data_IF_351651948577
#
_entry.id   IF_351651948577
#
_cell.length_a   1.000
_cell.length_b   1.000
_cell.length_c   1.000
_cell.angle_alpha   90.00
_cell.angle_beta   90.00
_cell.angle_gamma   90.00
#
_symmetry.space_group_name_H-M   'P 1'
#
loop_
_entity.id
_entity.type
_entity.pdbx_description
1 polymer ?
#
# COMPACT_ATOMS: atom_id res chain seq x y z
N UNK A 1 26.56 8.59 26.47
CA UNK A 1 26.43 8.18 25.04
C UNK A 1 25.09 8.00 24.52
N UNK A 2 24.54 8.22 23.58
CA UNK A 2 23.43 8.42 22.98
C UNK A 2 22.94 6.79 22.63
N UNK A 3 21.30 6.75 22.93
CA UNK A 3 20.82 5.40 22.83
C UNK A 3 21.13 5.01 21.39
N UNK A 4 21.77 6.20 19.91
CA UNK A 4 21.95 5.28 18.54
C UNK A 4 23.16 5.28 18.94
N UNK A 5 24.49 5.36 19.80
CA UNK A 5 25.73 5.24 19.72
C UNK A 5 26.24 4.02 20.38
N UNK A 6 25.06 3.58 21.39
CA UNK A 6 24.92 2.12 21.90
C UNK A 6 24.43 0.94 21.10
N UNK A 7 23.36 1.37 20.52
CA UNK A 7 22.79 0.56 19.21
C UNK A 7 23.69 0.00 18.47
N UNK A 8 24.72 1.05 17.70
CA UNK A 8 25.35 0.99 17.01
C UNK A 8 27.04 0.43 17.36
N UNK A 9 27.12 0.48 18.44
CA UNK A 9 28.20 -0.71 19.64
C UNK A 9 28.04 -2.04 19.61
N UNK A 10 26.60 -2.39 19.93
CA UNK A 10 26.47 -3.75 19.67
C UNK A 10 26.11 -4.37 18.63
N UNK A 11 25.38 -3.44 17.75
CA UNK A 11 24.76 -4.35 16.14
C UNK A 11 25.89 -3.94 14.88
N UNK A 12 27.23 -3.99 15.10
CA UNK A 12 28.54 -3.84 13.70
C UNK A 12 27.85 -3.80 12.72
N UNK A 13 27.19 -4.82 12.49
CA UNK A 13 26.88 -5.78 11.39
C UNK A 13 25.93 -4.35 10.42
N UNK A 14 25.15 -3.74 11.34
CA UNK A 14 23.55 -2.88 10.68
C UNK A 14 24.56 -1.35 10.35
N UNK A 15 25.85 -0.90 11.24
CA UNK A 15 26.27 0.44 10.78
C UNK A 15 27.09 0.37 9.21
N UNK A 16 27.60 -0.96 8.92
CA UNK A 16 28.22 -1.64 7.80
C UNK A 16 27.26 -1.66 6.85
N UNK A 17 26.02 -2.21 6.79
CA UNK A 17 25.16 -1.90 6.02
C UNK A 17 24.57 -0.66 6.13
N UNK A 18 23.97 -0.05 6.52
CA UNK A 18 23.79 1.33 5.87
C UNK A 18 25.03 1.95 5.27
N UNK A 19 26.17 1.87 6.15
CA UNK A 19 27.24 2.52 4.89
C UNK A 19 27.82 2.23 3.76
N UNK A 20 27.12 0.82 3.29
CA UNK A 20 26.94 0.33 2.42
C UNK A 20 25.87 1.09 1.13
N UNK A 21 24.73 0.64 1.67
CA UNK A 21 23.27 1.41 1.44
C UNK A 21 23.49 2.88 1.05
N UNK A 22 24.34 3.66 1.74
CA UNK A 22 24.64 5.22 1.24
C UNK A 22 25.59 5.18 0.92
N UNK A 23 27.03 4.82 0.40
CA UNK A 23 27.08 4.26 -0.54
C UNK A 23 26.71 3.77 -1.81
N UNK A 24 26.26 3.10 -2.16
CA UNK A 24 25.10 2.26 -3.33
C UNK A 24 24.47 3.66 -3.80
N UNK A 25 23.37 4.13 -2.98
CA UNK A 25 22.84 5.35 -3.26
C UNK A 25 23.62 6.48 -3.92
N UNK A 26 24.79 7.20 -2.97
CA UNK A 26 25.89 8.35 -3.34
C UNK A 26 26.53 8.12 -4.54
N UNK A 27 27.15 6.56 -4.98
CA UNK A 27 27.31 6.20 -6.40
C UNK A 27 26.72 6.54 -7.35
N UNK A 28 25.09 6.09 -7.07
CA UNK A 28 23.82 6.18 -8.53
C UNK A 28 23.91 7.70 -8.67
N UNK A 29 23.69 8.64 -7.48
CA UNK A 29 23.56 9.43 -7.87
C UNK A 29 24.93 10.74 -8.05
N UNK A 30 25.64 10.51 -7.84
CA UNK A 30 26.84 10.80 -8.41
C UNK A 30 26.82 11.02 -9.85
N UNK A 31 26.74 12.44 -10.75
CA UNK A 31 26.69 12.49 -11.85
C UNK A 31 28.14 12.31 -12.71
N UNK A 32 28.09 11.16 -13.54
CA UNK A 32 29.04 10.84 -14.32
C UNK A 32 28.48 12.46 -15.50
N UNK A 33 29.35 13.09 -15.24
CA UNK A 33 29.06 14.51 -16.29
C UNK A 33 28.81 13.88 -17.88
N UNK A 34 27.29 14.21 -17.95
CA UNK A 34 27.10 13.99 -19.00
C UNK A 34 26.57 15.53 -19.00
N UNK A 35 27.41 16.23 -20.28
CA UNK A 35 27.52 17.45 -20.76
C UNK A 35 25.90 17.90 -21.23
N UNK A 36 25.61 18.83 -20.82
CA UNK A 36 24.40 19.79 -22.10
C UNK A 36 22.61 19.33 -21.72
N UNK A 37 22.46 20.05 -21.14
CA UNK A 37 21.42 21.02 -21.90
C UNK A 37 20.37 21.59 -20.34
N UNK A 38 20.91 23.12 -20.44
CA UNK A 38 19.52 23.59 -19.68
C UNK A 38 18.50 23.90 -19.79
N UNK A 39 17.72 23.44 -18.98
CA UNK A 39 16.08 23.79 -19.40
C UNK A 39 15.39 25.25 -18.58
N UNK A 40 15.71 26.12 -19.68
CA UNK A 40 14.65 27.16 -19.74
C UNK A 40 13.16 26.64 -19.81
N UNK A 41 12.36 26.47 -18.78
CA UNK A 41 10.99 26.06 -19.20
C UNK A 41 10.28 27.14 -19.35
N UNK A 42 9.49 27.62 -20.71
CA UNK A 42 8.90 28.67 -21.57
C UNK A 42 7.80 28.41 -20.78
N UNK A 43 6.89 29.76 -20.61
CA UNK A 43 5.94 29.99 -19.95
C UNK A 43 4.61 29.12 -20.66
N UNK A 44 4.85 29.49 -22.19
CA UNK A 44 4.39 29.04 -23.72
C UNK A 44 4.44 27.65 -23.83
N UNK A 45 4.91 26.50 -23.54
CA UNK A 45 5.17 25.09 -22.63
C UNK A 45 3.93 24.45 -22.72
N UNK A 46 3.91 25.14 -21.13
CA UNK A 46 2.93 24.91 -20.35
C UNK A 46 1.46 25.52 -20.62
N UNK A 47 0.98 26.08 -21.42
CA UNK A 47 0.27 26.55 -22.10
C UNK A 47 -0.53 25.53 -23.36
N UNK A 48 0.71 25.19 -24.10
CA UNK A 48 0.30 24.62 -25.09
C UNK A 48 0.59 22.67 -24.36
N UNK A 49 0.51 22.44 -23.71
CA UNK A 49 0.68 21.55 -22.55
C UNK A 49 -0.94 20.77 -22.31
N UNK A 50 -1.20 22.24 -21.87
CA UNK A 50 -2.62 22.13 -21.27
C UNK A 50 -3.85 22.12 -22.02
N UNK A 51 -3.80 22.59 -23.43
CA UNK A 51 -4.75 22.61 -24.28
C UNK A 51 -4.76 20.89 -24.97
N UNK A 52 -3.38 20.55 -25.19
CA UNK A 52 -3.33 19.25 -25.81
C UNK A 52 -3.70 18.02 -24.77
N UNK A 53 -3.82 18.04 -23.64
CA UNK A 53 -4.22 17.62 -22.55
C UNK A 53 -5.97 17.58 -22.20
N UNK A 54 -6.60 18.78 -22.61
CA UNK A 54 -7.82 18.83 -22.75
C UNK A 54 -8.37 18.44 -23.94
N UNK A 55 -8.24 18.08 -24.99
CA UNK A 55 -7.74 17.67 -26.39
C UNK A 55 -7.73 15.86 -25.70
N UNK A 56 -6.76 15.49 -25.45
CA UNK A 56 -6.61 14.34 -24.79
C UNK A 56 -7.66 13.62 -24.53
N UNK A 57 -8.11 14.31 -23.36
CA UNK A 57 -9.18 14.03 -21.90
C UNK A 57 -10.71 13.86 -22.94
N UNK A 58 -11.09 15.05 -23.74
CA UNK A 58 -12.42 14.47 -24.57
C UNK A 58 -12.28 13.48 -25.03
N UNK A 59 -11.18 13.60 -25.99
CA UNK A 59 -10.83 12.34 -27.08
C UNK A 59 -10.81 11.05 -26.43
N UNK A 60 -10.12 10.70 -24.88
CA UNK A 60 -10.48 9.21 -24.08
C UNK A 60 -12.53 9.23 -23.73
N UNK A 61 -12.73 10.41 -23.33
CA UNK A 61 -14.47 10.23 -23.28
C UNK A 61 -15.31 9.98 -24.18
N UNK A 62 -15.04 10.54 -25.19
CA UNK A 62 -15.52 10.19 -26.61
C UNK A 62 -15.60 8.78 -27.03
N UNK A 63 -14.16 8.16 -26.61
CA UNK A 63 -14.42 6.95 -26.89
C UNK A 63 -14.65 5.84 -26.24
N UNK A 64 -14.95 6.30 -24.83
CA UNK A 64 -15.76 5.49 -23.90
C UNK A 64 -16.62 5.20 -23.90
N UNK A 65 -17.74 6.71 -24.18
CA UNK A 65 -18.75 6.71 -24.69
C UNK A 65 -19.56 5.90 -25.80
N UNK A 66 -18.42 5.80 -26.91
CA UNK A 66 -18.86 5.18 -28.18
C UNK A 66 -18.20 3.71 -27.96
N UNK A 67 -17.73 3.59 -27.20
CA UNK A 67 -17.42 1.93 -26.95
C UNK A 67 -18.53 1.01 -25.93
N UNK A 68 -19.05 2.45 -25.29
CA UNK A 68 -20.13 1.34 -24.24
C UNK A 68 -21.25 1.60 -25.04
N UNK A 69 -21.21 2.25 -26.22
CA UNK A 69 -22.28 2.27 -27.23
C UNK A 69 -22.71 1.05 -28.20
N UNK A 70 -21.24 0.71 -28.15
CA UNK A 70 -20.85 -0.60 -29.03
C UNK A 70 -21.02 -1.85 -28.85
N UNK A 71 -20.56 -2.00 -27.72
CA UNK A 71 -20.45 -3.31 -26.88
C UNK A 71 -22.20 -3.15 -25.65
N UNK A 72 -22.78 -3.72 -25.85
CA UNK A 72 -23.94 -3.45 -25.02
C UNK A 72 -23.67 -4.18 -23.64
N UNK A 73 -23.23 -5.78 -23.33
CA UNK A 73 -22.53 -6.25 -22.45
C UNK A 73 -21.50 -5.55 -21.58
N UNK A 74 -20.57 -5.18 -22.30
CA UNK A 74 -19.98 -4.71 -21.47
C UNK A 74 -20.62 -2.37 -20.70
N UNK A 75 -21.54 -2.30 -21.30
CA UNK A 75 -22.55 -1.36 -21.01
C UNK A 75 -23.29 -1.69 -19.44
N UNK A 76 -23.86 -2.94 -20.29
CA UNK A 76 -24.10 -3.47 -19.06
C UNK A 76 -23.58 -3.46 -17.38
N UNK A 77 -22.55 -4.14 -17.75
CA UNK A 77 -21.42 -4.95 -16.58
C UNK A 77 -20.95 -3.15 -16.11
N UNK A 78 -20.95 -1.94 -16.64
CA UNK A 78 -20.14 -0.58 -16.33
C UNK A 78 -20.95 0.03 -15.63
N UNK A 79 -22.51 -0.48 -16.19
CA UNK A 79 -23.97 0.50 -15.10
C UNK A 79 -24.10 -0.78 -13.65
N UNK A 80 -24.04 -1.60 -13.32
CA UNK A 80 -24.05 -2.62 -12.65
C UNK A 80 -22.89 -2.81 -11.47
N UNK A 81 -21.53 -2.23 -11.96
CA UNK A 81 -20.67 -2.06 -11.35
C UNK A 81 -21.04 -0.63 -10.82
N UNK A 82 -21.38 -0.05 -11.43
CA UNK A 82 -21.59 2.01 -10.83
C UNK A 82 -22.74 1.72 -9.96
N UNK A 83 -23.38 1.10 -10.16
CA UNK A 83 -25.04 1.04 -9.21
C UNK A 83 -24.60 0.59 -7.63
N UNK A 84 -23.76 -0.71 -7.99
CA UNK A 84 -22.97 -0.99 -6.91
C UNK A 84 -22.09 -0.72 -6.32
N UNK A 85 -21.33 0.58 -6.88
CA UNK A 85 -20.45 1.41 -6.06
C UNK A 85 -21.38 2.41 -5.21
N UNK A 86 -22.43 3.04 -5.91
CA UNK A 86 -23.17 3.77 -5.03
C UNK A 86 -24.00 3.44 -3.77
N UNK A 87 -24.45 2.03 -3.80
CA UNK A 87 -25.00 1.45 -2.84
C UNK A 87 -24.49 0.89 -1.56
N UNK A 88 -22.88 0.48 -2.16
CA UNK A 88 -21.94 0.46 -1.07
C UNK A 88 -21.68 1.25 -0.44
N UNK A 89 -21.89 3.00 -1.03
CA UNK A 89 -21.30 4.30 -0.40
C UNK A 89 -22.67 4.77 0.31
N UNK A 90 -24.09 4.38 -0.19
CA UNK A 90 -24.95 4.78 0.37
C UNK A 90 -25.16 3.48 1.80
N UNK A 91 -24.65 2.48 1.96
CA UNK A 91 -24.71 1.69 3.01
C UNK A 91 -23.71 1.79 3.74
N UNK A 92 -22.78 2.32 3.35
CA UNK A 92 -21.75 2.79 4.48
C UNK A 92 -21.73 4.16 5.62
N UNK A 93 -22.94 5.19 4.24
CA UNK A 93 -23.23 6.50 5.45
C UNK A 93 -24.76 5.89 6.48
N UNK A 94 -25.68 4.81 5.83
CA UNK A 94 -26.11 4.30 7.05
C UNK A 94 -25.23 3.94 7.64
N UNK A 95 -24.11 2.33 7.78
CA UNK A 95 -23.43 2.37 8.67
C UNK A 95 -23.12 3.74 10.18
N UNK A 96 -22.19 4.57 9.47
CA UNK A 96 -22.06 5.84 9.79
C UNK A 96 -23.32 6.31 11.06
N UNK A 97 -24.57 6.51 10.19
CA UNK A 97 -25.66 6.86 10.76
C UNK A 97 -25.95 6.09 12.13
N UNK A 98 -26.11 4.94 12.18
CA UNK A 98 -26.28 3.55 13.18
C UNK A 98 -25.22 4.07 13.79
N UNK A 99 -23.89 4.03 13.70
CA UNK A 99 -23.01 4.20 14.67
C UNK A 99 -22.83 5.38 15.68
N UNK A 100 -23.32 6.35 14.79
CA UNK A 100 -23.51 7.86 15.28
C UNK A 100 -24.68 7.94 16.57
N UNK A 101 -25.85 7.47 16.00
CA UNK A 101 -26.76 6.90 16.98
C UNK A 101 -26.96 6.16 17.81
N UNK A 102 -25.87 5.11 18.31
CA UNK A 102 -25.85 4.43 19.24
C UNK A 102 -24.86 5.56 20.10
N UNK A 103 -23.92 6.08 19.81
CA UNK A 103 -22.86 6.69 20.79
C UNK A 103 -23.84 7.67 21.00
N UNK A 104 -24.66 8.52 20.75
CA UNK A 104 -25.61 9.40 21.38
C UNK A 104 -25.95 9.01 22.11
N UNK A 105 -26.87 7.67 22.23
CA UNK A 105 -27.82 6.74 22.84
C UNK A 105 -27.17 6.16 24.31
N UNK A 106 -25.97 7.07 24.38
CA UNK A 106 -24.67 6.28 25.96
C UNK A 106 -24.73 4.53 25.95
N UNK A 107 -25.09 4.25 24.98
CA UNK A 107 -24.52 2.71 25.51
C UNK A 107 -22.88 2.62 24.84
N UNK A 108 -22.27 2.83 25.51
CA UNK A 108 -20.72 2.61 25.54
C UNK A 108 -21.19 1.20 24.67
N UNK A 109 -20.45 0.91 23.61
CA UNK A 109 -19.83 0.00 23.02
C UNK A 109 -18.12 -0.21 23.09
N UNK A 110 -18.35 -0.83 24.62
CA UNK A 110 -17.27 -1.96 25.23
C UNK A 110 -16.50 -2.46 24.09
N UNK A 111 -15.74 -1.98 23.08
CA UNK A 111 -14.54 -2.76 22.37
C UNK A 111 -13.65 -3.27 23.50
N UNK A 112 -13.29 -4.04 24.09
CA UNK A 112 -12.49 -4.60 24.94
C UNK A 112 -10.98 -4.04 23.80
N UNK A 113 -10.42 -3.31 24.12
CA UNK A 113 -9.40 -2.72 24.14
C UNK A 113 -7.89 -3.82 24.53
N UNK A 114 -7.76 -4.35 23.29
CA UNK A 114 -6.65 -5.61 23.33
C UNK A 114 -5.80 -5.12 24.19
N UNK A 115 -5.60 -5.66 25.94
CA UNK A 115 -4.19 -5.60 26.76
C UNK A 115 -3.13 -5.95 26.40
N UNK A 116 -2.34 -4.99 25.81
CA UNK A 116 -0.93 -5.49 25.44
C UNK A 116 -0.31 -6.43 25.69
N UNK A 117 0.13 -7.40 25.45
CA UNK A 117 1.50 -8.24 25.73
C UNK A 117 2.50 -7.59 25.73
N UNK A 118 3.45 -6.83 26.56
CA UNK A 118 4.69 -6.45 26.92
C UNK A 118 5.99 -6.97 25.94
N UNK A 119 5.40 -6.71 24.69
CA UNK A 119 6.57 -6.99 23.25
C UNK A 119 7.77 -7.05 23.86
N UNK A 120 8.57 -7.82 23.07
CA UNK A 120 10.36 -7.53 23.42
C UNK A 120 10.95 -7.10 22.38
N UNK A 121 9.93 -6.71 21.39
CA UNK A 121 11.00 -5.96 20.31
C UNK A 121 10.67 -4.39 20.58
N UNK A 122 11.80 -4.04 19.94
CA UNK A 122 11.34 -1.78 19.57
C UNK A 122 11.95 -1.33 18.42
N UNK A 123 11.71 -0.41 18.64
CA UNK A 123 11.87 0.58 17.28
C UNK A 123 13.73 0.25 16.68
N UNK A 124 14.44 0.09 17.09
CA UNK A 124 15.61 -0.66 16.34
C UNK A 124 15.71 -1.45 16.18
N UNK A 125 14.53 -2.40 16.55
CA UNK A 125 14.42 -4.11 15.54
C UNK A 125 13.61 -4.00 14.59
N UNK A 126 12.72 -2.82 14.23
CA UNK A 126 12.27 -2.15 13.29
C UNK A 126 12.78 -1.42 11.77
N UNK A 127 14.00 -0.76 12.53
CA UNK A 127 15.65 -0.15 11.37
C UNK A 127 16.19 -1.31 11.17
N UNK A 128 16.28 -2.29 12.51
CA UNK A 128 17.21 -3.21 11.68
C UNK A 128 16.26 -4.34 10.08
N UNK A 129 15.63 -4.33 10.46
CA UNK A 129 14.56 -5.13 9.51
C UNK A 129 14.38 -4.54 8.33
N UNK A 130 14.28 -2.99 8.29
CA UNK A 130 14.12 -2.02 7.14
C UNK A 130 15.43 -1.62 6.37
N UNK A 131 16.95 -2.23 7.56
CA UNK A 131 18.32 -2.29 6.88
C UNK A 131 18.38 -3.42 5.81
N UNK A 132 18.08 -4.47 6.50
CA UNK A 132 17.68 -5.95 5.70
C UNK A 132 16.80 -5.95 4.59
N UNK A 133 15.95 -5.71 4.80
CA UNK A 133 15.29 -5.31 3.55
C UNK A 133 15.70 -4.91 2.45
N UNK A 134 16.62 -3.61 2.40
CA UNK A 134 16.92 -2.83 1.52
C UNK A 134 18.09 -3.61 1.16
N UNK A 135 18.89 -3.91 2.14
CA UNK A 135 20.49 -4.77 1.75
C UNK A 135 20.38 -5.55 0.55
N UNK A 136 19.05 -6.35 1.29
CA UNK A 136 18.67 -7.85 -0.12
C UNK A 136 17.89 -7.36 -0.84
N UNK A 137 17.13 -6.06 -1.08
CA UNK A 137 16.76 -5.67 -2.60
C UNK A 137 18.20 -5.47 -3.37
N UNK A 138 19.35 -4.72 -2.89
CA UNK A 138 20.45 -4.43 -3.84
C UNK A 138 20.78 -5.93 -3.92
N UNK A 139 21.23 -6.76 -3.25
CA UNK A 139 21.57 -7.93 -3.29
C UNK A 139 20.77 -9.01 -5.04
N UNK A 140 19.02 -8.97 -4.57
CA UNK A 140 18.57 -9.55 -5.55
C UNK A 140 18.90 -8.57 -7.18
N UNK A 141 18.59 -7.32 -6.75
CA UNK A 141 19.45 -6.64 -8.63
C UNK A 141 20.23 -6.98 -8.73
N UNK A 142 21.69 -8.00 -7.51
CA UNK A 142 22.98 -7.87 -8.84
C UNK A 142 22.98 -9.41 -9.37
N UNK A 143 22.33 -10.33 -8.74
CA UNK A 143 21.86 -11.53 -8.65
C UNK A 143 21.36 -11.25 -9.94
N UNK A 144 19.90 -10.66 -10.31
CA UNK A 144 19.24 -10.69 -11.39
C UNK A 144 20.06 -10.22 -12.45
N UNK A 145 20.96 -9.48 -12.23
CA UNK A 145 22.02 -8.74 -13.61
C UNK A 145 23.04 -9.77 -13.95
N UNK A 146 23.17 -10.57 -13.11
CA UNK A 146 24.47 -11.81 -13.36
C UNK A 146 23.40 -12.97 -13.72
N UNK A 147 22.36 -13.27 -13.90
CA UNK A 147 21.45 -14.06 -14.20
C UNK A 147 20.68 -13.77 -15.38
N UNK A 148 20.63 -12.95 -15.74
CA UNK A 148 20.33 -11.95 -16.69
C UNK A 148 20.64 -13.05 -18.17
N UNK A 149 21.64 -13.02 -18.83
CA UNK A 149 22.47 -13.59 -19.39
C UNK A 149 22.31 -14.94 -20.04
N UNK A 150 22.40 -15.93 -18.87
CA UNK A 150 21.70 -17.40 -18.94
C UNK A 150 20.26 -17.32 -19.24
N UNK A 151 19.42 -16.62 -18.22
CA UNK A 151 18.00 -16.73 -17.98
C UNK A 151 17.18 -15.92 -18.77
N UNK A 152 17.05 -15.55 -20.47
CA UNK A 152 16.03 -15.09 -20.80
C UNK A 152 14.82 -13.98 -20.34
N UNK A 153 14.17 -15.25 -19.65
CA UNK A 153 12.93 -14.68 -18.75
C UNK A 153 13.06 -13.34 -17.85
N UNK A 154 14.44 -13.01 -17.13
CA UNK A 154 14.71 -12.37 -16.03
C UNK A 154 14.91 -11.01 -17.40
N UNK A 155 14.86 -11.07 -18.87
CA UNK A 155 15.03 -9.76 -19.43
C UNK A 155 13.83 -9.41 -19.55
N UNK A 156 12.75 -9.73 -19.08
CA UNK A 156 11.26 -9.39 -18.51
C UNK A 156 11.11 -8.51 -17.69
N UNK A 157 10.83 -6.55 -17.76
CA UNK A 157 10.59 -6.05 -16.79
C UNK A 157 9.35 -6.17 -15.31
N UNK A 158 8.29 -6.49 -16.06
CA UNK A 158 7.42 -7.20 -15.26
C UNK A 158 7.75 -8.70 -14.46
N UNK A 159 7.91 -9.26 -14.81
CA UNK A 159 8.49 -10.37 -14.36
C UNK A 159 9.58 -10.24 -13.29
N UNK A 160 10.79 -9.56 -13.49
CA UNK A 160 11.26 -9.25 -12.20
C UNK A 160 10.43 -8.47 -11.22
N UNK A 161 9.86 -7.67 -11.50
CA UNK A 161 9.42 -6.58 -11.12
C UNK A 161 8.45 -7.45 -9.67
N UNK A 162 7.79 -8.23 -10.58
CA UNK A 162 6.95 -9.43 -9.53
C UNK A 162 7.74 -10.38 -8.60
N UNK A 163 8.55 -10.57 -9.29
CA UNK A 163 9.60 -11.69 -8.79
C UNK A 163 10.58 -10.97 -7.39
N UNK A 164 10.93 -9.92 -7.65
CA UNK A 164 11.63 -9.16 -6.85
C UNK A 164 10.85 -8.53 -5.52
N UNK A 165 9.68 -8.43 -5.43
CA UNK A 165 8.56 -7.76 -4.33
C UNK A 165 8.33 -9.21 -3.76
N UNK A 166 8.16 -10.01 -4.70
CA UNK A 166 7.44 -11.54 -3.54
C UNK A 166 8.93 -12.10 -3.19
N UNK A 167 9.80 -12.24 -3.38
CA UNK A 167 11.03 -12.25 -2.83
C UNK A 167 11.22 -11.48 -1.48
N UNK A 168 11.64 -9.88 -2.00
CA UNK A 168 11.77 -9.17 -0.45
C UNK A 168 10.77 -9.00 0.31
N UNK A 169 9.21 -9.12 -0.02
CA UNK A 169 8.16 -9.63 0.83
C UNK A 169 8.29 -10.49 2.09
N UNK A 170 8.57 -11.92 1.11
CA UNK A 170 8.72 -13.02 1.81
C UNK A 170 9.97 -13.01 2.81
N UNK A 171 11.30 -12.32 1.97
CA UNK A 171 12.30 -12.00 3.85
C UNK A 171 12.12 -11.19 4.39
N UNK A 172 11.05 -10.19 4.41
CA UNK A 172 10.74 -9.26 4.99
C UNK A 172 10.06 -10.51 6.43
N UNK A 173 8.95 -10.91 5.97
CA UNK A 173 8.58 -11.94 7.15
C UNK A 173 9.15 -12.88 7.51
N UNK A 174 10.44 -13.44 6.72
CA UNK A 174 11.33 -14.55 8.05
C UNK A 174 11.76 -13.30 8.92
N UNK A 175 12.30 -12.18 8.49
CA UNK A 175 13.48 -11.54 9.00
C UNK A 175 12.56 -11.08 10.48
N UNK A 176 11.44 -10.80 10.41
CA UNK A 176 10.13 -10.77 11.13
C UNK A 176 10.17 -11.60 12.26
N UNK A 177 9.62 -13.03 11.41
CA UNK A 177 9.60 -13.98 12.64
C UNK A 177 10.44 -14.75 13.39
N UNK A 178 11.80 -14.35 12.52
CA UNK A 178 13.38 -14.94 12.90
C UNK A 178 13.83 -14.17 14.45
N UNK A 179 13.58 -12.83 13.95
CA UNK A 179 13.64 -11.89 15.11
C UNK A 179 12.62 -11.66 16.32
N UNK A 180 11.18 -11.97 16.20
CA UNK A 180 10.19 -12.22 17.27
C UNK A 180 10.14 -13.56 18.14
N UNK A 181 10.35 -14.54 16.97
CA UNK A 181 9.87 -15.94 17.55
C UNK A 181 10.90 -16.73 17.65
N UNK A 182 12.11 -16.35 16.81
CA UNK A 182 13.05 -16.91 16.49
C UNK A 182 13.97 -16.59 18.03
N UNK A 183 14.13 -15.24 17.78
CA UNK A 183 15.35 -14.77 18.92
C UNK A 183 14.34 -14.07 20.22
N UNK A 184 13.46 -13.46 20.30
CA UNK A 184 12.70 -12.94 21.45
C UNK A 184 12.04 -14.18 21.92
N UNK A 185 11.71 -15.47 21.26
CA UNK A 185 10.42 -16.20 21.57
C UNK A 185 9.35 -16.32 21.93
N UNK A 186 8.87 -14.90 21.04
CA UNK A 186 7.46 -14.12 21.22
C UNK A 186 7.13 -15.54 20.62
N UNK A 187 5.50 -15.27 20.77
CA UNK A 187 4.39 -16.47 20.71
C UNK A 187 4.01 -15.35 19.28
N UNK A 188 3.24 -16.05 18.15
CA UNK A 188 3.03 -15.03 17.01
C UNK A 188 1.23 -14.53 17.23
N UNK A 189 0.89 -14.76 18.44
CA UNK A 189 -0.04 -13.98 18.98
C UNK A 189 0.66 -12.39 19.42
N UNK A 190 1.31 -12.55 19.22
CA UNK A 190 2.19 -10.84 19.59
C UNK A 190 2.44 -10.12 18.52
N UNK A 191 2.46 -10.98 17.48
CA UNK A 191 2.07 -9.91 16.15
C UNK A 191 0.60 -9.87 15.84
N UNK A 192 -0.09 -10.45 16.59
CA UNK A 192 -1.57 -10.61 16.17
C UNK A 192 -2.08 -11.67 15.41
N UNK A 193 -0.58 -12.12 15.08
CA UNK A 193 -1.22 -13.61 14.19
C UNK A 193 -2.35 -14.64 15.12
N UNK A 194 -3.20 -14.62 14.99
CA UNK A 194 -4.72 -15.29 15.73
C UNK A 194 -5.24 -15.36 14.73
N UNK A 195 -6.30 -16.74 14.82
CA UNK A 195 -7.63 -16.60 14.33
C UNK A 195 -8.75 -17.39 15.26
N UNK A 196 -8.53 -16.51 16.40
CA UNK A 196 -9.84 -16.62 17.64
C UNK A 196 -10.39 -15.54 17.06
N UNK A 197 -12.16 -15.93 17.29
CA UNK A 197 -12.83 -15.52 16.88
C UNK A 197 -13.29 -14.91 15.14
N UNK A 198 -12.22 -16.06 14.19
CA UNK A 198 -12.21 -15.40 12.58
C UNK A 198 -13.02 -14.68 12.35
N UNK A 199 -14.42 -15.32 12.18
CA UNK A 199 -15.90 -14.85 11.13
C UNK A 199 -16.18 -13.99 11.80
N UNK A 200 -15.97 -13.35 13.33
CA UNK A 200 -16.32 -12.18 14.06
C UNK A 200 -15.21 -10.70 13.81
N UNK A 201 -13.91 -10.96 13.58
CA UNK A 201 -12.90 -10.18 13.28
C UNK A 201 -12.66 -10.26 11.33
N UNK A 202 -13.15 -10.61 11.05
CA UNK A 202 -14.03 -10.53 8.98
C UNK A 202 -14.98 -9.57 9.20
N UNK A 203 -16.12 -9.76 10.38
CA UNK A 203 -17.14 -8.86 10.08
C UNK A 203 -17.00 -7.22 10.72
N UNK A 204 -15.94 -6.97 12.00
CA UNK A 204 -15.61 -6.32 12.16
C UNK A 204 -15.25 -5.15 11.21
N UNK A 205 -14.05 -6.44 9.70
CA UNK A 205 -13.54 -5.70 9.48
C UNK A 205 -14.49 -5.05 8.56
N UNK A 206 -15.48 -6.39 7.13
CA UNK A 206 -16.09 -5.29 6.62
C UNK A 206 -17.20 -4.16 6.70
N UNK A 207 -17.79 -4.09 8.13
CA UNK A 207 -18.39 -3.07 8.72
C UNK A 207 -17.62 -1.78 8.91
N UNK A 208 -16.34 -2.06 9.66
CA UNK A 208 -15.05 -0.86 9.47
C UNK A 208 -14.72 -0.60 8.08
N UNK A 209 -14.59 -1.37 7.02
CA UNK A 209 -14.61 -0.99 5.53
C UNK A 209 -15.39 -0.16 5.00
N UNK A 210 -16.91 -0.03 5.09
CA UNK A 210 -18.05 -0.35 4.69
C UNK A 210 -18.14 1.38 5.41
N UNK A 211 -18.01 1.57 7.18
CA UNK A 211 -17.56 2.78 7.55
C UNK A 211 -16.71 3.99 6.90
N UNK A 212 -15.75 3.26 6.15
CA UNK A 212 -14.62 4.31 5.97
C UNK A 212 -15.03 4.65 4.41
N UNK A 213 -15.83 4.08 2.97
CA UNK A 213 -15.81 4.32 1.86
C UNK A 213 -16.38 5.41 1.69
N UNK A 214 -17.59 5.83 2.16
CA UNK A 214 -17.83 7.65 2.45
C UNK A 214 -17.11 8.43 2.38
N UNK A 215 -16.20 8.13 3.53
CA UNK A 215 -14.85 9.03 3.48
C UNK A 215 -13.97 9.17 2.79
N UNK A 216 -13.58 7.95 2.42
CA UNK A 216 -12.30 7.54 1.05
C UNK A 216 -13.05 8.14 -0.15
N UNK A 217 -14.07 7.97 -0.78
CA UNK A 217 -14.93 8.60 -1.24
C UNK A 217 -14.73 10.50 -1.83
N UNK A 218 -15.16 10.44 -0.71
CA UNK A 218 -15.06 12.01 -0.39
C UNK A 218 -13.65 12.72 -0.72
N UNK A 219 -12.57 12.16 0.13
CA UNK A 219 -11.37 11.68 -0.41
C UNK A 219 -10.62 12.22 -1.44
N UNK A 220 -11.36 11.24 -2.49
CA UNK A 220 -10.82 11.24 -3.74
C UNK A 220 -11.28 11.98 -4.61
N UNK A 221 -12.52 12.50 -4.32
CA UNK A 221 -13.75 14.18 -5.11
C UNK A 221 -12.42 15.23 -4.86
N UNK A 222 -12.35 15.42 -3.41
CA UNK A 222 -11.03 16.65 -3.13
C UNK A 222 -9.92 16.72 -3.72
N UNK A 223 -9.48 15.60 -3.90
CA UNK A 223 -7.99 15.21 -4.34
C UNK A 223 -8.10 15.58 -5.87
N UNK A 224 -8.92 14.88 -6.55
CA UNK A 224 -9.59 15.27 -7.95
C UNK A 224 -9.66 16.88 -8.59
N UNK A 225 -10.66 17.41 -7.40
CA UNK A 225 -10.64 18.92 -7.71
C UNK A 225 -9.47 19.56 -7.68
N UNK A 226 -8.95 18.96 -6.47
CA UNK A 226 -7.20 19.87 -6.31
C UNK A 226 -6.53 19.99 -7.60
N UNK A 227 -6.26 18.80 -7.81
CA UNK A 227 -5.89 18.13 -9.10
C UNK A 227 -6.32 19.09 -10.34
N UNK A 228 -7.05 19.67 -10.49
CA UNK A 228 -7.68 19.80 -12.17
C UNK A 228 -7.51 21.51 -11.56
N UNK A 229 -7.94 22.14 -10.12
CA UNK A 229 -7.36 23.53 -9.94
C UNK A 229 -5.56 24.01 -9.70
N UNK A 230 -5.07 22.30 -9.72
CA UNK A 230 -3.62 23.34 -9.86
C UNK A 230 -2.85 23.12 -11.21
N UNK A 231 -3.85 21.59 -12.11
CA UNK A 231 -3.61 21.84 -13.30
C UNK A 231 -2.58 21.15 -13.58
N UNK A 232 -2.23 19.85 -12.15
CA UNK A 232 -1.26 18.85 -11.99
C UNK A 232 -2.04 17.56 -12.88
N UNK A 233 -0.83 16.43 -13.34
CA UNK A 233 -0.63 15.53 -13.85
C UNK A 233 0.18 14.47 -13.23
N UNK A 234 -1.20 13.30 -12.73
CA UNK A 234 -0.66 12.08 -11.38
C UNK A 234 0.24 11.25 -12.83
N UNK A 235 1.66 10.86 -12.39
CA UNK A 235 2.34 9.49 -12.92
C UNK A 235 1.14 8.92 -12.53
N UNK A 236 0.81 7.51 -13.11
CA UNK A 236 0.18 6.33 -13.15
C UNK A 236 1.25 5.37 -11.96
N UNK A 237 0.51 4.85 -11.36
CA UNK A 237 0.94 3.48 -10.49
C UNK A 237 1.52 2.53 -11.62
N UNK A 238 3.35 2.08 -11.32
CA UNK A 238 3.46 1.26 -12.48
C UNK A 238 2.64 -0.04 -12.33
N UNK A 239 2.28 -0.29 -10.98
CA UNK A 239 1.06 -1.86 -10.95
C UNK A 239 -0.04 -1.63 -11.89
N UNK A 240 -0.90 -0.48 -11.92
CA UNK A 240 -1.86 0.07 -12.44
C UNK A 240 -1.57 -0.33 -13.78
N UNK A 241 -0.45 0.25 -14.24
CA UNK A 241 0.31 0.18 -16.12
C UNK A 241 0.52 -1.34 -16.62
N UNK A 242 0.85 -1.88 -15.19
CA UNK A 242 1.16 -3.40 -15.61
C UNK A 242 -0.49 -4.19 -15.78
N UNK A 243 -0.95 -4.12 -15.28
CA UNK A 243 -2.50 -4.07 -15.58
C UNK A 243 -3.26 -4.21 -16.85
N UNK A 244 -2.72 -2.94 -16.94
CA UNK A 244 -3.51 -2.17 -18.33
C UNK A 244 -2.88 -2.92 -19.63
N UNK A 245 -1.21 -3.30 -19.35
CA UNK A 245 -0.55 -3.34 -20.89
C UNK A 245 -0.13 -4.78 -21.02
N UNK A 246 0.16 -5.78 -19.53
CA UNK A 246 0.23 -6.88 -19.87
C UNK A 246 -0.59 -7.91 -20.62
N UNK A 247 -0.51 -8.80 -21.24
CA UNK A 247 -1.20 -9.84 -22.23
C UNK A 247 -0.79 -11.26 -21.89
N UNK A 248 0.27 -11.48 -21.36
CA UNK A 248 -0.01 -12.98 -20.30
C UNK A 248 -1.00 -12.99 -19.45
N UNK A 249 -2.04 -14.43 -19.47
CA UNK A 249 -3.11 -14.29 -18.03
C UNK A 249 -2.49 -14.61 -17.17
N UNK A 250 -1.23 -15.65 -17.28
CA UNK A 250 -0.76 -16.77 -16.14
C UNK A 250 -0.46 -15.23 -15.54
N UNK A 251 0.48 -14.64 -15.62
CA UNK A 251 1.40 -13.63 -14.95
C UNK A 251 0.36 -12.17 -14.29
N UNK A 252 -0.57 -12.10 -15.29
CA UNK A 252 -1.96 -11.85 -14.75
C UNK A 252 -2.76 -12.25 -13.30
N UNK A 253 -2.84 -13.08 -13.54
CA UNK A 253 -3.81 -14.21 -12.47
C UNK A 253 -2.41 -13.94 -11.37
N UNK A 254 -1.48 -14.44 -10.97
CA UNK A 254 -0.32 -14.44 -10.48
C UNK A 254 -0.51 -12.63 -9.59
N UNK A 255 -0.09 -11.82 -10.37
CA UNK A 255 -0.40 -10.60 -9.54
C UNK A 255 -1.17 -10.23 -9.39
N UNK A 256 -2.26 -10.58 -9.76
CA UNK A 256 -4.02 -10.49 -9.07
C UNK A 256 -3.69 -10.79 -7.44
N UNK A 257 -3.78 -11.88 -7.82
CA UNK A 257 -3.56 -12.80 -6.29
C UNK A 257 -2.64 -12.15 -5.30
N UNK A 258 -1.69 -11.59 -5.93
CA UNK A 258 0.05 -11.28 -4.95
C UNK A 258 -0.84 -9.76 -4.37
N UNK A 259 -0.65 -9.13 -5.65
CA UNK A 259 -1.19 -7.61 -5.14
C UNK A 259 -2.61 -7.64 -4.15
N UNK A 260 -3.70 -8.10 -4.05
CA UNK A 260 -4.56 -8.46 -3.54
C UNK A 260 -4.82 -9.21 -2.47
N UNK A 261 -3.94 -9.89 -1.98
CA UNK A 261 -4.30 -10.97 -1.30
C UNK A 261 -2.78 -11.44 -0.32
N UNK A 262 -1.74 -11.81 -0.50
CA UNK A 262 -0.45 -12.02 -0.13
C UNK A 262 0.36 -11.08 0.12
N UNK A 263 0.62 -9.81 -0.44
CA UNK A 263 0.90 -8.69 -0.16
C UNK A 263 0.71 -8.19 0.87
N UNK A 264 -1.12 -7.51 0.82
CA UNK A 264 -1.77 -7.32 2.13
C UNK A 264 -1.47 -8.35 3.35
N UNK A 265 -1.29 -9.65 3.41
CA UNK A 265 -1.00 -10.19 4.59
C UNK A 265 0.33 -9.69 5.04
N UNK A 266 1.78 -9.69 4.17
CA UNK A 266 2.96 -9.02 4.77
C UNK A 266 2.87 -7.84 4.91
N UNK A 267 2.30 -7.14 4.49
CA UNK A 267 2.29 -5.67 4.89
C UNK A 267 1.42 -6.03 6.18
N UNK A 268 0.72 -6.56 6.66
CA UNK A 268 -0.22 -6.16 7.63
C UNK A 268 0.59 -6.86 8.53
N UNK A 269 1.26 -7.71 8.52
CA UNK A 269 2.41 -8.47 9.87
C UNK A 269 3.59 -7.32 10.18
N UNK A 270 4.14 -6.64 8.69
CA UNK A 270 5.20 -5.44 8.98
C UNK A 270 4.82 -4.42 9.86
N UNK A 271 3.60 -3.95 9.02
CA UNK A 271 2.82 -2.80 9.98
C UNK A 271 1.97 -2.84 11.15
N UNK A 272 1.21 -3.70 10.91
CA UNK A 272 0.11 -3.74 12.38
C UNK A 272 0.90 -4.43 13.19
N UNK A 273 1.39 -5.77 12.72
CA UNK A 273 2.14 -6.80 14.16
C UNK A 273 3.37 -6.12 14.58
N UNK A 274 4.31 -6.17 13.58
CA UNK A 274 5.40 -5.41 14.37
C UNK A 274 5.88 -4.08 14.60
N UNK A 275 5.91 -3.38 13.13
CA UNK A 275 5.82 -1.85 13.62
C UNK A 275 5.34 -1.20 14.45
N UNK A 276 4.16 -1.22 14.10
CA UNK A 276 2.53 -0.24 15.19
C UNK A 276 2.85 -0.35 16.48
N UNK A 277 3.10 -2.27 17.19
CA UNK A 277 3.37 -2.42 18.69
C UNK A 277 5.13 -1.54 19.34
N UNK A 278 5.95 -2.11 17.81
CA UNK A 278 7.00 -1.09 18.61
C UNK A 278 7.02 0.13 18.55
N UNK A 279 6.46 1.15 17.95
CA UNK A 279 6.23 3.15 18.09
C UNK A 279 5.49 3.12 19.57
N UNK A 280 4.41 1.97 19.01
CA UNK A 280 2.98 2.54 20.75
C UNK A 280 3.92 2.71 21.77
N UNK A 281 4.54 1.70 22.04
CA UNK A 281 5.50 1.52 23.26
C UNK A 281 6.22 2.55 23.76
N UNK A 282 6.46 3.58 22.44
CA UNK A 282 7.32 4.84 23.47
C UNK A 282 6.67 5.97 22.80
N UNK A 283 5.71 6.43 22.01
CA UNK A 283 4.80 7.14 21.57
C UNK A 283 3.32 7.33 21.73
N UNK A 284 2.98 6.49 22.48
CA UNK A 284 1.49 6.23 22.61
C UNK A 284 0.32 5.56 21.62
N UNK A 285 -0.58 5.07 21.48
CA UNK A 285 -1.65 4.96 20.79
C UNK A 285 -1.64 5.77 19.46
N UNK A 286 -2.14 6.73 19.92
CA UNK A 286 -2.40 7.85 18.69
C UNK A 286 -0.84 8.40 17.93
N UNK A 287 0.01 8.25 18.47
CA UNK A 287 0.90 9.22 17.55
C UNK A 287 1.39 7.95 16.50
N UNK A 288 1.40 6.49 17.26
CA UNK A 288 1.90 5.13 16.51
C UNK A 288 0.42 5.24 15.42
N UNK A 289 -0.43 5.01 15.43
CA UNK A 289 -1.38 4.87 14.20
C UNK A 289 -1.01 5.63 13.29
N UNK A 290 -1.10 7.20 13.63
CA UNK A 290 -0.54 8.26 12.59
C UNK A 290 0.99 8.29 11.89
N UNK A 291 2.04 7.86 12.65
CA UNK A 291 3.41 7.32 12.11
C UNK A 291 3.51 6.23 11.43
N UNK A 292 2.69 5.39 11.83
CA UNK A 292 2.71 3.87 10.48
C UNK A 292 2.13 3.84 9.67
N UNK A 293 1.07 4.28 9.94
CA UNK A 293 -0.01 5.42 8.70
C UNK A 293 0.58 5.46 7.53
N UNK A 294 0.97 6.77 8.27
CA UNK A 294 1.60 8.02 7.06
C UNK A 294 3.05 6.85 6.34
N UNK A 295 3.87 6.01 7.14
CA UNK A 295 4.68 5.34 6.48
C UNK A 295 4.65 4.77 5.44
N UNK A 296 3.23 3.59 5.61
CA UNK A 296 2.58 2.95 5.25
C UNK A 296 2.04 3.79 3.51
N UNK A 297 1.62 4.96 4.04
CA UNK A 297 1.29 5.51 2.53
C UNK A 297 2.40 6.62 1.74
N UNK A 298 3.71 6.17 2.47
CA UNK A 298 4.32 6.99 1.97
C UNK A 298 5.35 6.00 1.21
N UNK A 299 5.28 4.74 1.38
CA UNK A 299 5.80 3.49 0.70
C UNK A 299 5.19 3.18 -0.86
N UNK A 300 4.16 3.91 -1.15
CA UNK A 300 3.09 3.82 -2.50
C UNK A 300 3.64 4.56 -3.40
N UNK A 301 4.61 5.55 -2.74
CA UNK A 301 4.99 6.44 -3.56
C UNK A 301 3.73 7.41 -4.58
N UNK A 302 2.73 7.18 -4.69
CA UNK A 302 1.82 7.90 -4.90
C UNK A 302 1.08 9.13 -3.91
N UNK A 303 1.95 10.21 -4.48
CA UNK A 303 1.16 11.56 -3.85
C UNK A 303 0.20 12.22 -3.99
N UNK A 304 -0.31 11.52 -5.22
CA UNK A 304 -2.36 11.91 -4.93
C UNK A 304 -3.17 10.94 -4.33
N UNK A 305 -2.52 9.61 -4.22
CA UNK A 305 -3.24 8.35 -3.19
C UNK A 305 -2.83 8.75 -1.55
N UNK A 306 -1.94 10.01 -1.62
CA UNK A 306 -1.49 9.61 -0.40
C UNK A 306 -2.59 9.88 1.39
N UNK A 307 -3.27 10.85 1.17
CA UNK A 307 -3.58 11.16 2.00
C UNK A 307 -5.44 9.81 1.80
N UNK A 308 -5.59 9.07 0.99
CA UNK A 308 -6.87 8.09 1.05
C UNK A 308 -6.36 6.65 1.67
N UNK A 309 -5.02 6.66 0.83
CA UNK A 309 -4.19 5.23 1.81
C UNK A 309 -3.91 5.50 3.21
N UNK A 310 -3.51 6.86 3.66
CA UNK A 310 -2.98 7.12 4.80
C UNK A 310 -4.30 6.99 6.06
N UNK A 311 -5.45 7.50 5.53
CA UNK A 311 -6.93 7.08 5.93
C UNK A 311 -6.87 6.06 6.27
N UNK A 312 -6.90 4.52 5.29
CA UNK A 312 -7.24 3.81 4.81
C UNK A 312 -6.25 2.77 5.89
N UNK A 313 -4.96 3.24 5.95
CA UNK A 313 -3.87 2.86 7.10
C UNK A 313 -4.58 3.30 8.20
N UNK A 314 -4.66 4.38 8.89
CA UNK A 314 -5.43 4.71 10.24
C UNK A 314 -6.35 3.61 10.23
N UNK A 315 -7.64 3.46 9.70
CA UNK A 315 -8.41 2.60 10.07
C UNK A 315 -7.74 0.89 9.87
N UNK A 316 -7.16 0.54 9.32
CA UNK A 316 -6.63 -0.93 9.26
C UNK A 316 -5.42 -1.02 10.89
N UNK A 317 -4.96 0.04 11.31
CA UNK A 317 -4.16 0.29 12.70
C UNK A 317 -5.31 0.40 13.43
N UNK A 318 -6.24 1.26 13.77
CA UNK A 318 -7.40 1.51 14.64
C UNK A 318 -8.33 -0.25 14.51
N UNK A 319 -8.44 -0.87 13.62
CA UNK A 319 -9.03 -2.81 13.89
C UNK A 319 -8.27 -3.22 14.36
N UNK A 320 -6.78 -3.41 14.23
CA UNK A 320 -5.82 -3.87 14.38
C UNK A 320 -5.92 -3.45 16.24
N UNK A 321 -5.36 -2.77 16.55
CA UNK A 321 -5.63 -2.36 18.13
C UNK A 321 -7.00 -2.17 18.91
N UNK A 322 -7.99 -2.11 18.30
CA UNK A 322 -9.17 -3.05 18.68
C UNK A 322 -9.72 -4.31 18.96
N UNK A 323 -8.82 -4.53 18.05
CA UNK A 323 -9.27 -6.79 17.71
C UNK A 323 -8.06 -7.48 18.88
N UNK A 324 -6.97 -6.83 18.95
CA UNK A 324 -5.79 -7.57 18.92
C UNK A 324 -5.32 -8.84 18.28
N UNK A 325 -5.76 -9.08 17.15
CA UNK A 325 -5.78 -9.31 15.98
C UNK A 325 -5.57 -9.40 14.70
N UNK A 326 -4.80 -9.59 13.01
CA UNK A 326 -4.52 -8.93 11.73
C UNK A 326 -5.62 -9.01 11.08
N UNK A 327 -6.62 -10.32 11.45
CA UNK A 327 -7.80 -10.79 10.77
C UNK A 327 -8.83 -9.58 9.81
N UNK A 328 -9.15 -8.79 11.19
CA UNK A 328 -9.58 -7.70 10.41
C UNK A 328 -9.38 -7.15 9.65
N UNK A 329 -7.71 -6.35 9.60
CA UNK A 329 -6.95 -5.56 9.10
C UNK A 329 -6.74 -5.86 7.65
N UNK A 330 -6.42 -7.88 8.02
CA UNK A 330 -6.15 -8.09 6.33
C UNK A 330 -7.26 -7.87 5.19
N UNK A 331 -8.30 -8.56 5.99
CA UNK A 331 -9.79 -8.32 5.66
C UNK A 331 -10.36 -7.02 5.35
N UNK A 332 -9.55 -6.13 5.33
CA UNK A 332 -9.84 -4.97 5.10
C UNK A 332 -8.89 -4.14 4.20
N UNK A 333 -7.93 -4.70 3.73
CA UNK A 333 -6.84 -4.32 3.10
C UNK A 333 -7.14 -5.22 1.55
N UNK A 334 -7.43 -6.46 2.05
CA UNK A 334 -7.60 -7.61 0.73
C UNK A 334 -8.40 -7.46 0.01
N UNK A 335 -10.24 -6.80 0.72
CA UNK A 335 -10.98 -6.08 -0.19
C UNK A 335 -10.98 -5.13 -0.94
N UNK A 336 -9.78 -4.23 -0.12
CA UNK A 336 -9.52 -2.55 -1.10
C UNK A 336 -9.16 -2.80 -2.10
N UNK A 337 -7.71 -3.75 -1.95
CA UNK A 337 -6.89 -4.20 -3.02
C UNK A 337 -8.01 -5.15 -4.16
N UNK A 338 -8.17 -5.97 -3.66
CA UNK A 338 -9.13 -6.77 -4.71
C UNK A 338 -10.04 -5.64 -5.66
N UNK A 339 -10.84 -4.95 -4.86
CA UNK A 339 -11.50 -4.04 -5.50
C UNK A 339 -11.01 -2.74 -6.23
N UNK A 340 -10.12 -2.47 -5.78
CA UNK A 340 -8.76 -2.13 -7.02
C UNK A 340 -8.34 -2.50 -8.10
N UNK A 341 -8.11 -4.13 -7.97
CA UNK A 341 -7.75 -5.17 -9.33
C UNK A 341 -8.94 -5.32 -10.20
N UNK A 342 -10.14 -5.07 -9.69
CA UNK A 342 -10.99 -5.33 -10.36
C UNK A 342 -11.89 -4.22 -11.00
N UNK A 343 -11.24 -3.41 -10.83
CA UNK A 343 -11.84 -1.73 -11.26
C UNK A 343 -11.06 -1.76 -12.45
N UNK A 344 -9.63 -2.05 -12.31
CA UNK A 344 -8.49 -2.15 -13.01
C UNK A 344 -8.92 -2.79 -14.29
N UNK A 345 -9.01 -4.20 -13.71
CA UNK A 345 -9.76 -4.62 -15.21
C UNK A 345 -11.02 -4.11 -15.88
N UNK A 346 -12.09 -3.93 -15.36
CA UNK A 346 -12.87 -3.08 -16.06
C UNK A 346 -12.46 -2.12 -17.05
N UNK A 347 -11.87 -1.23 -16.44
CA UNK A 347 -10.82 -0.14 -17.20
C UNK A 347 -10.50 -0.89 -18.06
N UNK A 348 -9.85 -1.50 -18.53
CA UNK A 348 -9.11 -2.90 -19.37
C UNK A 348 -9.94 -2.85 -20.40
N UNK A 349 -11.38 -3.57 -20.12
CA UNK A 349 -11.97 -4.03 -20.79
C UNK A 349 -12.80 -3.24 -21.83
N UNK A 350 -12.98 -2.20 -21.11
CA UNK A 350 -13.43 -0.47 -22.09
C UNK A 350 -12.42 0.29 -22.98
N UNK A 351 -10.90 -0.17 -22.90
CA UNK A 351 -10.14 0.01 -23.81
C UNK A 351 -9.60 -1.07 -24.74
N UNK A 352 -9.96 -2.03 -24.53
CA UNK A 352 -9.72 -3.53 -25.57
C UNK A 352 -10.80 -3.49 -26.62
#
# INVERSE_FOLDING_TARGET
MTIAAAFFKRDRLYLLLIIFILAVNTAIFLPLEKKGQGKKTDVSERVIGKEKMAEQLLLERENVEGMLHKNRPLAILFMLTSLLILAIIFLGILVDLLLLSFKLSRKKIEMATYKPHNISWNAWDVAKVVILFMFFGYCIIVIESLLAAPFPILKNNNFRMILNTSILDLLCAVFILQLTVGQYKEKLISLGISFKNFFRNIFYGIVGYMAIIPILVGLLIITAIVIKLINYVPEREPVVELFLKEKDSAFLIYTSIFTSMLGPVIEEVFFRGFMYNAFKKYIGIFWAVLLTSALFAGLHTNIVGFLPIMTLGILLAYLYEKTGTLVSSITVHTIHNLSMVLFVFLIRQIRS
#
